data_IF_293746173740
#
_entry.id   IF_293746173740
#
_cell.length_a   1.000
_cell.length_b   1.000
_cell.length_c   1.000
_cell.angle_alpha   90.00
_cell.angle_beta   90.00
_cell.angle_gamma   90.00
#
_symmetry.space_group_name_H-M   'P 1'
#
loop_
_entity.id
_entity.type
_entity.pdbx_description
1 polymer ?
#
# COMPACT_ATOMS: atom_id res chain seq x y z
N UNK A 1 14.23 -13.03 1.39
CA UNK A 1 13.56 -14.43 1.75
C UNK A 1 13.10 -13.26 3.39
N UNK A 2 12.00 -14.09 4.53
CA UNK A 2 11.23 -13.95 4.96
C UNK A 2 9.90 -12.63 5.74
N UNK A 3 9.93 -12.21 4.30
CA UNK A 3 8.40 -11.41 4.47
C UNK A 3 7.29 -12.00 5.10
N UNK A 4 6.63 -12.86 3.83
CA UNK A 4 5.64 -13.91 4.09
C UNK A 4 5.82 -14.72 5.44
N UNK A 5 6.55 -14.15 6.04
CA UNK A 5 6.58 -15.42 7.45
C UNK A 5 6.46 -14.44 8.88
N UNK A 6 5.79 -12.86 8.15
CA UNK A 6 5.73 -11.65 9.67
C UNK A 6 7.20 -11.31 10.27
N UNK A 7 8.21 -11.37 8.76
CA UNK A 7 9.60 -10.54 9.60
C UNK A 7 9.66 -8.96 9.00
N UNK A 8 8.26 -8.56 8.19
CA UNK A 8 8.41 -6.95 7.49
C UNK A 8 10.26 -6.59 6.71
N UNK A 9 10.30 -5.57 7.44
CA UNK A 9 11.36 -4.96 7.11
C UNK A 9 12.66 -5.35 7.99
N UNK A 10 13.69 -6.01 7.77
CA UNK A 10 14.70 -6.70 8.66
C UNK A 10 15.34 -5.59 9.25
N UNK A 11 15.67 -4.71 8.65
CA UNK A 11 16.26 -2.99 8.87
C UNK A 11 16.07 -2.13 8.47
N UNK A 12 15.00 -1.03 9.01
CA UNK A 12 14.70 0.73 9.33
C UNK A 12 15.75 1.14 9.35
N UNK A 13 16.43 2.27 8.35
CA UNK A 13 17.63 3.11 9.06
C UNK A 13 16.63 4.23 9.96
N UNK A 14 17.54 4.90 10.54
CA UNK A 14 16.74 5.76 11.79
C UNK A 14 16.58 7.12 11.13
N UNK A 15 17.49 7.36 9.95
CA UNK A 15 17.23 8.71 8.84
C UNK A 15 16.35 8.37 8.18
N UNK A 16 15.15 7.26 7.90
CA UNK A 16 14.35 6.99 6.46
C UNK A 16 13.72 8.72 7.59
N UNK A 17 13.38 9.20 5.85
CA UNK A 17 12.09 9.89 6.22
C UNK A 17 10.65 9.48 5.27
N UNK A 18 10.57 8.88 4.77
CA UNK A 18 9.64 8.20 3.85
C UNK A 18 10.03 6.41 3.37
N UNK A 19 9.12 5.45 3.87
CA UNK A 19 8.95 3.88 3.05
C UNK A 19 7.86 3.73 2.55
N UNK A 20 8.03 3.49 1.16
CA UNK A 20 7.26 2.89 0.47
C UNK A 20 7.14 1.65 0.47
N UNK A 21 6.25 0.64 0.93
CA UNK A 21 6.06 -0.80 0.57
C UNK A 21 5.55 -1.33 -0.89
N UNK A 22 6.02 -1.92 -1.75
CA UNK A 22 5.23 -2.67 -2.97
C UNK A 22 5.28 -4.10 -2.88
N UNK A 23 3.55 -4.47 -2.62
CA UNK A 23 3.29 -5.51 -2.20
C UNK A 23 2.19 -5.79 -3.35
N UNK A 24 1.87 -6.49 -3.56
CA UNK A 24 0.49 -7.11 -4.59
C UNK A 24 -0.65 -6.85 -3.61
N UNK A 25 -1.60 -5.91 -4.47
CA UNK A 25 -2.88 -5.49 -4.45
C UNK A 25 -4.07 -7.06 -4.73
N UNK A 26 -5.07 -7.48 -3.70
CA UNK A 26 -5.47 -8.38 -4.15
C UNK A 26 -6.99 -7.55 -4.63
N UNK A 27 -7.15 -8.44 -5.59
CA UNK A 27 -8.40 -8.07 -6.78
C UNK A 27 -10.14 -8.93 -5.63
N UNK A 28 -10.66 -8.22 -5.55
CA UNK A 28 -12.25 -8.87 -5.50
C UNK A 28 -13.48 -8.00 -5.54
N UNK A 29 -14.57 -8.75 -5.41
CA UNK A 29 -16.02 -8.02 -5.22
C UNK A 29 -16.53 -6.76 -4.54
N UNK A 30 -15.52 -7.00 -3.40
CA UNK A 30 -15.30 -5.75 -2.76
C UNK A 30 -14.63 -4.76 -2.41
N UNK A 31 -13.78 -4.92 -3.79
CA UNK A 31 -12.53 -3.85 -3.63
C UNK A 31 -12.98 -3.41 -5.34
N UNK A 32 -12.16 -2.17 -5.56
CA UNK A 32 -12.57 -1.11 -6.55
C UNK A 32 -11.02 -1.66 -7.62
N UNK A 33 -10.09 -1.77 -6.81
CA UNK A 33 -9.25 -2.09 -8.18
C UNK A 33 -9.68 -3.75 -9.02
N UNK A 34 -8.76 -2.97 -9.98
CA UNK A 34 -9.13 -3.92 -11.08
C UNK A 34 -7.32 -4.30 -11.81
N UNK A 35 -6.71 -5.72 -12.47
CA UNK A 35 -5.70 -5.97 -13.05
C UNK A 35 -5.44 -4.69 -13.74
N UNK A 36 -5.80 -3.91 -14.21
CA UNK A 36 -5.26 -2.26 -14.91
C UNK A 36 -5.19 -1.46 -14.18
N UNK A 37 -5.22 -1.50 -12.44
CA UNK A 37 -5.18 -0.11 -11.67
C UNK A 37 -3.91 -0.15 -10.67
N UNK A 38 -3.73 0.68 -10.42
CA UNK A 38 -2.38 0.89 -9.35
C UNK A 38 -3.05 1.00 -8.50
N UNK A 39 -2.75 -0.10 -7.85
CA UNK A 39 -3.65 -0.55 -6.25
C UNK A 39 -2.85 0.31 -5.27
N UNK A 40 -3.59 1.06 -4.39
CA UNK A 40 -3.41 2.40 -3.57
C UNK A 40 -3.84 1.77 -2.18
N UNK A 41 -3.42 1.15 -1.03
CA UNK A 41 -3.80 0.33 -0.13
C UNK A 41 -3.83 1.93 0.88
N UNK A 42 -5.26 2.33 1.20
CA UNK A 42 -5.52 3.45 2.09
C UNK A 42 -5.02 3.12 4.02
N UNK A 43 -5.32 2.17 4.09
CA UNK A 43 -5.61 0.95 4.97
C UNK A 43 -5.77 -0.44 5.24
N UNK A 44 -5.25 -1.07 6.14
CA UNK A 44 -5.03 -2.70 5.80
C UNK A 44 -5.87 -2.59 7.65
N UNK A 45 -5.68 -3.90 8.49
CA UNK A 45 -6.10 -4.55 9.55
C UNK A 45 -5.21 -3.93 10.68
N UNK A 46 -4.13 -3.42 10.45
CA UNK A 46 -2.72 -2.71 11.11
C UNK A 46 -3.45 -1.58 11.39
N UNK A 47 -3.57 -0.97 10.52
CA UNK A 47 -4.27 0.32 10.40
C UNK A 47 -4.17 1.22 9.00
N UNK A 48 -4.78 2.86 8.95
CA UNK A 48 -5.04 3.80 7.75
C UNK A 48 -2.82 3.60 7.77
N UNK A 49 -2.50 3.91 6.67
CA UNK A 49 -1.31 4.57 6.09
C UNK A 49 -0.91 6.49 6.40
N UNK A 50 -0.16 6.75 5.93
CA UNK A 50 -0.13 8.10 6.01
C UNK A 50 -1.12 8.76 4.76
N UNK A 51 -1.63 9.78 5.26
CA UNK A 51 -2.37 10.78 4.52
C UNK A 51 -1.65 11.48 3.42
N UNK A 52 -0.34 11.96 3.85
CA UNK A 52 0.01 12.83 2.51
C UNK A 52 0.56 12.01 1.85
N UNK A 53 1.35 10.95 2.06
CA UNK A 53 1.77 9.66 1.08
C UNK A 53 0.79 9.45 0.32
N UNK A 54 0.21 9.13 0.94
CA UNK A 54 -1.53 7.82 -0.06
C UNK A 54 -1.64 9.67 -1.29
N UNK A 55 -2.28 10.60 -0.24
CA UNK A 55 -2.71 11.66 -1.06
C UNK A 55 -1.87 12.02 -2.65
N UNK A 56 -0.05 12.03 -2.04
CA UNK A 56 0.93 12.39 -3.15
C UNK A 56 0.84 11.27 -4.14
N UNK A 57 0.79 9.61 -3.80
CA UNK A 57 0.63 8.78 -4.99
C UNK A 57 -0.85 8.99 -5.74
N UNK A 58 -1.94 9.52 -5.42
CA UNK A 58 -3.41 9.33 -6.00
C UNK A 58 -3.00 10.90 -6.95
N UNK A 59 -2.19 11.78 -6.50
CA UNK A 59 -1.75 13.10 -7.49
C UNK A 59 -0.93 12.65 -8.60
N UNK A 60 0.16 12.04 -7.97
CA UNK A 60 0.87 11.27 -9.11
C UNK A 60 0.16 10.47 -10.15
N UNK A 61 -0.52 9.59 -9.69
CA UNK A 61 -1.35 8.75 -10.54
C UNK A 61 -2.45 9.60 -12.15
N UNK A 62 -3.35 10.72 -10.99
CA UNK A 62 -3.48 11.90 -11.93
C UNK A 62 -2.87 12.52 -13.08
N UNK A 63 -1.85 13.04 -12.43
CA UNK A 63 -0.70 14.14 -13.50
C UNK A 63 -0.10 12.85 -14.76
N UNK A 64 -0.23 11.56 -14.02
CA UNK A 64 0.27 10.52 -15.53
C UNK A 64 -0.76 10.20 -15.86
N UNK A 65 -2.04 10.10 -16.16
CA UNK A 65 -3.11 9.68 -16.82
C UNK A 65 -3.02 8.33 -15.97
N UNK A 66 -2.79 7.86 -15.21
CA UNK A 66 -2.79 6.41 -14.89
C UNK A 66 -4.12 5.89 -14.02
N UNK A 67 -4.68 4.72 -14.35
CA UNK A 67 -6.00 4.32 -13.44
C UNK A 67 -5.58 3.86 -12.49
N UNK A 68 -5.57 4.15 -11.45
CA UNK A 68 -5.83 3.94 -9.96
C UNK A 68 -7.03 3.39 -9.27
N UNK A 69 -7.03 2.57 -7.87
CA UNK A 69 -8.04 2.64 -7.03
C UNK A 69 -7.58 2.41 -5.72
N UNK A 70 -8.35 3.19 -4.66
CA UNK A 70 -8.20 3.78 -3.35
C UNK A 70 -8.49 2.28 -2.43
N UNK A 71 -8.15 1.63 -1.85
CA UNK A 71 -9.15 0.50 -1.35
C UNK A 71 -8.71 0.15 -0.02
N UNK A 72 -9.38 -0.53 0.88
CA UNK A 72 -8.84 -0.67 2.71
C UNK A 72 -9.16 -2.31 2.47
N UNK A 73 -8.39 -2.45 2.99
CA UNK A 73 -8.07 -3.89 2.87
C UNK A 73 -8.49 -4.61 4.79
N UNK A 74 -9.75 -4.82 5.32
CA UNK A 74 -10.00 -4.82 6.65
C UNK A 74 -9.32 -6.22 7.16
N UNK A 75 -9.36 -6.89 6.31
CA UNK A 75 -8.86 -8.56 6.57
C UNK A 75 -7.73 -8.63 6.40
N UNK A 76 -7.07 -8.17 5.77
CA UNK A 76 -5.08 -8.39 5.25
C UNK A 76 -4.44 -7.29 5.83
N UNK A 77 -3.35 -7.73 6.55
CA UNK A 77 -2.06 -6.97 7.01
C UNK A 77 -1.28 -7.22 6.43
N UNK A 78 -0.59 -5.68 6.20
CA UNK A 78 0.75 -5.87 4.95
C UNK A 78 1.81 -5.87 6.56
N UNK A 79 2.79 -6.86 5.53
CA UNK A 79 4.14 -6.62 6.11
C UNK A 79 5.35 -5.55 6.01
N UNK A 80 4.09 -4.09 5.81
CA UNK A 80 4.66 -2.81 5.21
C UNK A 80 5.68 -2.31 7.24
N UNK A 81 4.98 -2.90 8.26
CA UNK A 81 5.32 -2.32 9.76
C UNK A 81 5.84 -3.65 10.05
N UNK A 82 6.82 -3.50 10.59
CA UNK A 82 7.36 -4.75 11.71
C UNK A 82 7.43 -4.11 12.89
#
# INVERSE_FOLDING_TARGET
TYEEVGHGSSFIPSDITELISVDMGCIGDDLSCTEYDVSICEKDSGGPYDYNMTTDLVNLAKQNDLNYAVDIYPMYGSDTVA
#
